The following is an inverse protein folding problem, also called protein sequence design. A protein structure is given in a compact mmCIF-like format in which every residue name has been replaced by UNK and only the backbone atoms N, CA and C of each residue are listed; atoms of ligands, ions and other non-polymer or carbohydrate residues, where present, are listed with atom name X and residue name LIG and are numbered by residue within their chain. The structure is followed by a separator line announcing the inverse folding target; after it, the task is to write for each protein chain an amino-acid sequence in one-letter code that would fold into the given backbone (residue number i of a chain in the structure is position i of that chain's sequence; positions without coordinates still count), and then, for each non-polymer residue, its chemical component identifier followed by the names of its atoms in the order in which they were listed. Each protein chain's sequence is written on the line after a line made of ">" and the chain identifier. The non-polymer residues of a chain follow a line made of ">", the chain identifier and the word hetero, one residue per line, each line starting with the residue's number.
data_IF_765506840660
#
_entry.id   IF_765506840660
#
_cell.length_a   1.000
_cell.length_b   1.000
_cell.length_c   1.000
_cell.angle_alpha   90.00
_cell.angle_beta   90.00
_cell.angle_gamma   90.00
#
_symmetry.space_group_name_H-M   'P 1'
#
loop_
_entity.id
_entity.type
_entity.pdbx_description
1 polymer ?
#
# COMPACT_ATOMS: atom_id res chain seq x y z
N UNK A 1 -1.64 -0.50 1.60
CA UNK A 1 -1.69 0.52 2.54
C UNK A 1 -0.44 0.47 3.16
N UNK A 2 0.18 1.79 2.64
CA UNK A 2 1.52 2.88 2.83
C UNK A 2 1.62 3.23 3.89
N UNK A 3 2.45 3.29 5.08
CA UNK A 3 2.98 3.97 5.93
C UNK A 3 4.11 3.06 6.76
N UNK A 4 4.74 3.53 8.52
CA UNK A 4 5.49 2.90 9.02
C UNK A 4 4.89 1.65 9.91
N UNK A 5 5.67 1.49 10.20
CA UNK A 5 5.55 -0.12 10.50
C UNK A 5 4.95 0.42 12.39
N UNK A 6 5.52 1.25 12.77
CA UNK A 6 5.06 1.74 14.14
C UNK A 6 3.88 2.84 14.53
N UNK A 7 2.91 2.86 13.42
CA UNK A 7 2.12 3.77 13.02
C UNK A 7 1.02 3.21 13.40
N UNK A 8 0.65 3.48 14.96
CA UNK A 8 -0.92 2.33 15.32
C UNK A 8 -1.75 2.97 14.35
N UNK A 9 -2.13 4.18 13.52
CA UNK A 9 -3.27 4.59 12.84
C UNK A 9 -3.14 3.94 11.58
N UNK A 10 -1.66 3.62 10.98
CA UNK A 10 -2.04 2.57 9.92
C UNK A 10 -2.02 1.11 10.03
N UNK A 11 -1.54 0.82 11.51
CA UNK A 11 -1.83 -0.49 11.58
C UNK A 11 -3.21 -0.57 11.51
N UNK A 12 -4.46 -0.25 11.99
CA UNK A 12 -5.81 -0.07 11.87
C UNK A 12 -6.56 0.13 10.38
N UNK A 13 -5.98 0.80 9.79
CA UNK A 13 -6.01 1.26 8.38
C UNK A 13 -5.59 -0.17 7.43
N UNK A 14 -4.58 -0.74 8.07
CA UNK A 14 -4.76 -1.78 7.44
C UNK A 14 -5.58 -3.22 7.82
N UNK A 15 -5.93 -3.44 9.14
CA UNK A 15 -6.82 -4.20 9.60
C UNK A 15 -8.02 -3.97 9.01
N UNK A 16 -8.35 -2.58 8.69
CA UNK A 16 -10.16 -2.74 7.97
C UNK A 16 -9.85 -3.08 6.54
N UNK A 17 -8.84 -2.34 5.76
CA UNK A 17 -8.27 -2.94 4.62
C UNK A 17 -8.48 -4.38 4.57
N UNK A 18 -7.42 -4.99 5.01
CA UNK A 18 -8.06 -6.88 5.07
C UNK A 18 -8.70 -7.16 5.30
N UNK A 19 -10.06 -6.87 6.28
CA UNK A 19 -11.26 -7.03 6.72
C UNK A 19 -12.09 -7.04 5.30
N UNK A 20 -11.82 -6.13 4.49
CA UNK A 20 -12.92 -5.85 2.84
C UNK A 20 -11.66 -6.57 2.40
N UNK A 21 -10.88 -7.22 1.69
CA UNK A 21 -10.01 -7.79 1.11
C UNK A 21 -8.91 -8.80 1.40
N UNK A 22 -8.73 -9.67 1.03
CA UNK A 22 -8.00 -10.94 1.71
C UNK A 22 -6.91 -10.62 0.81
N UNK A 23 -6.26 -9.64 -0.29
CA UNK A 23 -5.64 -9.09 -0.30
C UNK A 23 -4.64 -8.13 -0.54
N UNK A 24 -4.65 -7.83 1.35
CA UNK A 24 -4.47 -6.29 1.25
C UNK A 24 -2.81 -6.74 1.92
N UNK A 25 -1.80 -5.16 1.78
CA UNK A 25 -0.51 -5.46 2.07
C UNK A 25 -0.10 -4.24 2.64
N UNK A 26 0.89 -4.59 3.69
CA UNK A 26 1.32 -3.45 3.98
C UNK A 26 2.97 -3.31 3.82
N UNK A 27 3.32 -2.11 3.72
CA UNK A 27 4.40 -1.42 3.40
C UNK A 27 4.54 -0.05 3.38
N UNK A 28 5.77 -0.12 3.67
CA UNK A 28 6.28 1.03 4.44
C UNK A 28 7.18 1.92 3.05
N UNK A 29 7.80 1.42 2.16
CA UNK A 29 8.65 2.35 1.05
C UNK A 29 8.11 1.37 -0.20
N UNK A 30 8.51 1.83 -1.47
CA UNK A 30 8.46 1.30 -2.29
C UNK A 30 8.76 -0.19 -2.65
N UNK A 31 9.87 -0.35 -1.91
CA UNK A 31 11.09 -1.42 -2.12
C UNK A 31 10.40 -2.79 -1.72
N UNK A 32 8.83 -2.38 -0.94
CA UNK A 32 8.42 -3.43 0.09
C UNK A 32 7.57 -3.66 -1.09
N UNK A 33 7.00 -3.47 -2.20
CA UNK A 33 6.04 -3.76 -2.59
C UNK A 33 5.86 -4.60 -3.95
N UNK A 34 5.50 -6.03 -3.53
CA UNK A 34 5.75 -7.08 -4.83
C UNK A 34 5.06 -6.90 -5.62
N UNK A 35 5.82 -6.20 -7.03
CA UNK A 35 5.44 -5.82 -8.18
C UNK A 35 4.95 -7.07 -8.68
N UNK A 36 4.98 -8.38 -9.01
CA UNK A 36 4.60 -9.72 -9.19
C UNK A 36 2.81 -9.87 -8.87
N UNK A 37 2.95 -9.53 -7.55
CA UNK A 37 1.92 -9.71 -6.98
C UNK A 37 0.81 -8.65 -7.64
N UNK A 38 1.19 -7.29 -8.12
CA UNK A 38 0.16 -6.15 -8.22
C UNK A 38 -0.07 -6.88 -10.21
N UNK A 39 0.84 -7.44 -10.81
CA UNK A 39 0.76 -7.97 -12.23
C UNK A 39 -0.33 -9.08 -12.25
N UNK A 40 -0.39 -9.37 -11.12
CA UNK A 40 -1.28 -10.62 -10.95
C UNK A 40 -3.14 -10.14 -10.56
N UNK A 41 -3.43 -8.61 -10.43
CA UNK A 41 -4.63 -8.19 -10.34
C UNK A 41 -4.96 -7.48 -11.39
N UNK A 42 -6.61 -6.80 -11.58
CA UNK A 42 -7.26 -6.27 -12.64
C UNK A 42 -6.70 -4.64 -12.01
N UNK A 43 -7.52 -4.43 -10.47
CA UNK A 43 -7.27 -3.02 -10.10
C UNK A 43 -6.70 -3.25 -8.18
N UNK A 44 -5.80 -2.33 -8.58
CA UNK A 44 -5.49 -2.19 -7.28
C UNK A 44 -6.03 -0.79 -6.65
N UNK A 45 -5.78 -0.66 -5.05
CA UNK A 45 -6.17 0.44 -4.16
C UNK A 45 -5.03 0.63 -3.20
N UNK A 46 -4.79 2.04 -3.62
CA UNK A 46 -3.96 2.56 -2.60
C UNK A 46 -4.45 3.41 -1.24
N UNK A 47 -4.21 2.77 -0.19
CA UNK A 47 -4.41 4.09 0.95
C UNK A 47 -3.05 4.28 1.91
N UNK A 48 -3.33 5.10 2.61
CA UNK A 48 -1.92 6.20 3.48
C UNK A 48 -2.56 6.03 4.42
N UNK A 49 -1.49 5.67 5.94
CA UNK A 49 -1.99 6.64 6.87
C UNK A 49 -0.89 8.24 6.93
N UNK A 50 -2.04 8.63 7.80
CA UNK A 50 -1.74 10.35 7.57
C UNK A 50 -0.46 10.96 7.80
N UNK A 51 0.11 9.89 8.64
CA UNK A 51 1.75 10.38 8.60
C UNK A 51 2.58 10.17 7.55
N UNK A 52 2.24 9.58 6.54
CA UNK A 52 2.85 9.00 5.68
C UNK A 52 3.42 9.83 4.82
N UNK A 53 4.69 10.13 4.24
CA UNK A 53 5.02 11.40 3.65
C UNK A 53 4.42 11.28 2.07
N UNK A 54 3.96 12.65 1.14
CA UNK A 54 3.79 12.56 0.06
C UNK A 54 4.13 11.57 -1.17
N UNK A 55 5.57 12.08 -1.11
CA UNK A 55 6.57 11.33 -1.93
C UNK A 55 6.77 10.22 -1.81
N UNK A 56 6.53 9.20 -1.15
CA UNK A 56 6.17 8.06 -0.90
C UNK A 56 5.27 7.49 -1.38
N UNK A 57 3.90 7.99 -1.12
CA UNK A 57 2.69 7.91 -2.03
C UNK A 57 2.91 8.09 -3.07
N UNK A 58 3.14 9.03 -3.96
CA UNK A 58 2.96 9.49 -5.70
C UNK A 58 4.22 8.17 -6.00
N UNK A 59 5.30 7.28 -5.47
CA UNK A 59 5.94 7.34 -5.92
C UNK A 59 5.96 5.62 -5.96
N UNK A 60 4.83 4.77 -4.83
CA UNK A 60 4.15 3.65 -5.30
C UNK A 60 3.20 4.04 -5.51
N UNK A 61 2.34 4.91 -6.14
CA UNK A 61 1.17 5.11 -7.36
C UNK A 61 1.35 5.10 -8.41
N UNK A 62 2.98 5.89 -8.79
CA UNK A 62 3.44 5.24 -10.26
C UNK A 62 4.19 4.42 -10.33
N UNK A 63 4.62 3.30 -9.39
CA UNK A 63 5.63 2.28 -9.73
C UNK A 63 4.01 0.88 -9.99
N UNK A 64 2.86 1.40 -9.26
CA UNK A 64 1.65 0.02 -9.35
C UNK A 64 0.97 0.87 -10.95
N UNK A 65 0.92 1.96 -11.33
CA UNK A 65 0.39 2.41 -12.38
C UNK A 65 1.02 1.79 -13.82
N UNK A 66 2.29 2.08 -13.28
CA UNK A 66 3.79 1.24 -14.74
C UNK A 66 3.39 -0.18 -15.04
N UNK A 67 3.10 -1.11 -13.54
CA UNK A 67 2.62 -2.62 -13.79
C UNK A 67 1.29 -3.01 -13.98
N UNK A 68 0.48 -2.24 -14.01
CA UNK A 68 -1.01 -2.33 -14.64
C UNK A 68 -0.61 -2.07 -16.04
#
# INVERSE_FOLDING_TARGET
>A
VIGGRNSSNTQKLFEICKNECNNTYYIQTVKDLDLAEVRSVDNVGITAGASTPNNIIEEVQKNVRNEL
#
